data_IF_048833644825
#
_entry.id   IF_048833644825
#
_cell.length_a   1.000
_cell.length_b   1.000
_cell.length_c   1.000
_cell.angle_alpha   90.00
_cell.angle_beta   90.00
_cell.angle_gamma   90.00
#
_symmetry.space_group_name_H-M   'P 1'
#
loop_
_entity.id
_entity.type
_entity.pdbx_description
1 polymer ?
#
# COMPACT_ATOMS: atom_id res chain seq x y z
N UNK A 1 74.71 -2.88 -19.39
CA UNK A 1 75.40 -3.57 -20.37
C UNK A 1 75.22 -5.12 -20.07
N UNK A 2 74.95 -6.00 -21.11
CA UNK A 2 75.35 -7.10 -21.70
C UNK A 2 75.86 -8.44 -20.54
N UNK A 3 74.86 -9.16 -20.89
CA UNK A 3 75.37 -10.72 -20.71
C UNK A 3 76.14 -11.15 -20.11
N UNK A 4 76.50 -12.81 -19.58
CA UNK A 4 76.99 -13.96 -19.68
C UNK A 4 77.51 -14.21 -18.01
N UNK A 5 76.73 -15.31 -17.72
CA UNK A 5 76.91 -16.70 -18.25
C UNK A 5 78.29 -17.20 -17.58
N UNK A 6 78.06 -18.57 -17.04
CA UNK A 6 79.38 -19.22 -16.39
C UNK A 6 78.84 -19.88 -15.32
N UNK A 7 78.94 -21.44 -15.44
CA UNK A 7 79.53 -22.64 -14.15
C UNK A 7 78.39 -23.48 -13.71
N UNK A 8 77.78 -24.08 -14.49
CA UNK A 8 77.55 -25.13 -13.55
C UNK A 8 78.33 -26.50 -13.55
N UNK A 9 78.81 -26.64 -12.25
CA UNK A 9 80.15 -27.94 -12.21
C UNK A 9 79.40 -29.21 -11.26
N UNK A 10 78.92 -30.15 -12.44
CA UNK A 10 79.33 -31.59 -12.14
C UNK A 10 78.52 -31.92 -10.55
N UNK A 11 77.74 -33.08 -11.00
CA UNK A 11 77.72 -34.08 -10.50
C UNK A 11 77.49 -34.16 -9.08
N UNK A 12 76.50 -34.33 -8.30
CA UNK A 12 75.82 -34.97 -7.27
C UNK A 12 74.32 -35.71 -7.57
N UNK A 13 74.62 -36.76 -8.27
CA UNK A 13 72.91 -37.84 -7.85
C UNK A 13 73.23 -38.35 -8.03
N UNK A 14 73.15 -39.40 -6.69
CA UNK A 14 73.65 -40.71 -6.31
C UNK A 14 71.86 -41.57 -7.40
N UNK A 15 72.67 -42.18 -8.33
CA UNK A 15 72.08 -43.29 -8.95
C UNK A 15 71.38 -44.13 -8.13
N UNK A 16 69.74 -43.96 -7.88
CA UNK A 16 69.06 -44.80 -6.74
C UNK A 16 68.25 -44.43 -6.90
N UNK A 17 67.29 -45.17 -7.05
CA UNK A 17 65.53 -45.20 -6.92
C UNK A 17 64.95 -44.61 -7.94
N UNK A 18 64.70 -44.67 -8.84
CA UNK A 18 63.52 -44.37 -9.69
C UNK A 18 62.61 -45.41 -9.49
N UNK A 19 61.61 -44.60 -8.45
CA UNK A 19 60.32 -45.41 -8.13
C UNK A 19 59.56 -44.58 -9.09
N UNK A 20 59.16 -45.47 -10.13
CA UNK A 20 58.05 -45.15 -11.16
C UNK A 20 56.56 -45.03 -10.55
N UNK A 21 56.55 -44.23 -9.43
CA UNK A 21 55.26 -43.88 -9.11
C UNK A 21 54.18 -43.40 -10.47
N UNK A 22 53.95 -44.45 -11.23
CA UNK A 22 52.77 -45.00 -11.98
C UNK A 22 51.30 -44.69 -11.05
N UNK A 23 51.40 -43.41 -10.12
CA UNK A 23 49.95 -43.41 -9.55
C UNK A 23 49.04 -42.72 -10.37
N UNK A 24 48.49 -43.57 -11.24
CA UNK A 24 46.98 -42.58 -11.76
C UNK A 24 46.43 -42.14 -10.78
N UNK A 25 46.29 -40.85 -11.11
CA UNK A 25 45.66 -40.15 -9.95
C UNK A 25 43.89 -40.34 -10.98
N UNK A 26 43.54 -41.49 -10.50
CA UNK A 26 41.88 -41.25 -10.79
C UNK A 26 41.22 -40.49 -10.33
N UNK A 27 40.90 -39.10 -10.55
CA UNK A 27 39.99 -38.21 -10.23
C UNK A 27 38.60 -38.77 -11.26
N UNK A 28 37.64 -39.47 -10.12
CA UNK A 28 36.54 -40.23 -10.39
C UNK A 28 35.79 -38.85 -10.12
N UNK A 29 35.84 -38.20 -11.68
CA UNK A 29 34.09 -37.33 -11.69
C UNK A 29 33.33 -38.30 -11.43
N UNK A 30 32.99 -37.96 -10.51
CA UNK A 30 31.26 -38.52 -10.13
C UNK A 30 30.44 -37.80 -10.95
N UNK A 31 30.04 -38.39 -12.27
CA UNK A 31 28.82 -37.49 -13.55
C UNK A 31 27.83 -38.27 -12.91
N UNK A 32 26.85 -36.95 -12.75
CA UNK A 32 25.32 -37.81 -12.21
C UNK A 32 25.04 -38.38 -14.12
N UNK A 33 24.24 -39.34 -13.96
CA UNK A 33 23.56 -39.67 -14.65
C UNK A 33 22.58 -38.99 -15.41
N UNK A 34 21.74 -39.20 -16.38
CA UNK A 34 21.14 -38.32 -17.13
C UNK A 34 19.55 -38.60 -16.80
N UNK A 35 19.66 -39.75 -16.18
CA UNK A 35 17.91 -40.41 -15.52
C UNK A 35 18.22 -39.61 -13.54
N UNK A 36 19.31 -39.69 -12.41
CA UNK A 36 19.51 -38.51 -11.80
C UNK A 36 19.25 -37.65 -11.88
N UNK A 37 19.41 -36.40 -13.16
CA UNK A 37 19.13 -35.53 -13.39
C UNK A 37 17.77 -34.98 -13.95
N UNK A 38 17.10 -36.12 -13.91
CA UNK A 38 15.58 -36.00 -14.69
C UNK A 38 14.69 -35.76 -13.35
N UNK A 39 14.99 -37.22 -13.12
CA UNK A 39 14.40 -36.92 -11.48
C UNK A 39 14.62 -35.85 -10.31
N UNK A 40 15.58 -35.34 -10.16
CA UNK A 40 16.23 -34.52 -9.16
C UNK A 40 15.28 -33.26 -9.56
N UNK A 41 15.34 -32.89 -11.02
CA UNK A 41 14.81 -31.67 -11.57
C UNK A 41 13.15 -32.05 -11.67
N UNK A 42 12.75 -32.71 -12.16
CA UNK A 42 11.59 -33.37 -11.84
C UNK A 42 10.90 -33.06 -10.30
N UNK A 43 11.21 -33.42 -9.00
CA UNK A 43 11.12 -33.46 -7.97
C UNK A 43 10.68 -32.25 -7.12
N UNK A 44 12.46 -31.45 -7.87
CA UNK A 44 12.34 -30.12 -7.38
C UNK A 44 11.48 -29.03 -8.45
N UNK A 45 10.98 -29.73 -9.68
CA UNK A 45 9.74 -28.68 -10.06
C UNK A 45 8.43 -28.59 -9.74
N UNK A 46 7.98 -29.91 -9.09
CA UNK A 46 6.82 -30.17 -8.62
C UNK A 46 7.09 -29.28 -7.16
N UNK A 47 7.92 -29.82 -6.60
CA UNK A 47 8.12 -28.90 -4.79
C UNK A 47 8.12 -27.54 -5.23
N UNK A 48 8.55 -26.72 -6.24
CA UNK A 48 8.84 -25.55 -6.40
C UNK A 48 7.36 -24.94 -7.10
N UNK A 49 6.91 -25.42 -8.12
CA UNK A 49 5.19 -25.06 -8.27
C UNK A 49 4.30 -25.26 -7.36
N UNK A 50 4.40 -26.16 -6.12
CA UNK A 50 3.71 -25.72 -4.85
C UNK A 50 3.76 -24.43 -3.85
N UNK A 51 5.26 -24.63 -3.81
CA UNK A 51 5.73 -23.42 -2.74
C UNK A 51 5.79 -22.29 -3.34
N UNK A 52 6.09 -22.07 -4.91
CA UNK A 52 6.45 -20.89 -5.48
C UNK A 52 5.19 -19.69 -5.35
N UNK A 53 4.10 -20.29 -5.71
CA UNK A 53 2.19 -19.21 -5.33
C UNK A 53 2.42 -18.92 -4.05
N UNK A 54 2.51 -19.71 -3.00
CA UNK A 54 2.12 -19.63 -1.84
C UNK A 54 2.86 -18.23 -1.29
N UNK A 55 4.61 -18.75 -1.60
CA UNK A 55 5.49 -17.64 -0.85
C UNK A 55 5.59 -16.38 -1.76
N UNK A 56 4.86 -16.21 -2.57
CA UNK A 56 4.58 -14.61 -3.81
C UNK A 56 3.55 -14.22 -3.34
N UNK A 57 2.38 -14.92 -2.91
CA UNK A 57 1.08 -14.38 -1.95
C UNK A 57 1.15 -14.00 -0.78
N UNK A 58 2.06 -14.90 0.25
CA UNK A 58 2.41 -14.09 1.29
C UNK A 58 3.48 -13.12 1.31
N UNK A 59 4.48 -13.09 0.24
CA UNK A 59 5.54 -11.61 0.34
C UNK A 59 4.51 -10.71 -0.31
N UNK A 60 3.16 -10.49 -1.54
CA UNK A 60 2.77 -9.02 -1.91
C UNK A 60 1.62 -9.09 -0.42
N UNK A 61 0.93 -9.81 0.22
CA UNK A 61 0.65 -9.53 1.41
C UNK A 61 1.42 -8.87 2.86
N UNK A 62 2.34 -9.29 3.02
CA UNK A 62 3.29 -8.27 3.71
C UNK A 62 3.67 -7.20 3.22
N UNK A 63 4.27 -7.16 1.71
CA UNK A 63 4.35 -5.83 0.99
C UNK A 63 3.43 -4.51 0.98
N UNK A 64 1.93 -5.35 0.95
CA UNK A 64 0.30 -4.53 0.32
C UNK A 64 0.35 -4.02 2.22
N UNK A 65 0.29 -5.08 3.53
CA UNK A 65 -0.18 -4.41 4.61
C UNK A 65 1.25 -3.28 5.08
N UNK A 66 2.30 -3.34 4.82
CA UNK A 66 3.35 -2.32 4.96
C UNK A 66 3.58 -0.94 4.35
N UNK A 67 3.08 -0.90 2.84
CA UNK A 67 2.79 0.48 2.61
C UNK A 67 1.62 0.64 2.74
N UNK A 68 0.72 0.30 3.08
CA UNK A 68 -0.61 0.56 3.27
C UNK A 68 -0.49 1.41 5.27
N UNK A 69 -0.43 0.74 6.18
CA UNK A 69 0.22 1.33 7.09
C UNK A 69 1.45 2.31 6.98
N UNK A 70 2.42 2.87 6.18
CA UNK A 70 3.09 3.38 5.86
C UNK A 70 2.03 4.60 5.10
N UNK A 71 1.41 4.71 4.16
CA UNK A 71 0.60 5.93 3.81
C UNK A 71 -0.76 6.10 5.17
N UNK A 72 -0.64 5.76 5.89
CA UNK A 72 -2.32 5.83 6.94
C UNK A 72 -1.31 6.77 8.14
N UNK A 73 0.04 6.27 7.99
CA UNK A 73 1.34 6.62 9.13
C UNK A 73 1.24 8.38 8.41
N UNK A 74 1.53 8.15 7.29
CA UNK A 74 2.41 9.53 6.63
C UNK A 74 0.98 10.21 6.74
N UNK A 75 0.20 10.08 5.91
CA UNK A 75 -1.04 10.77 6.60
C UNK A 75 -1.66 11.46 7.57
N UNK A 76 -1.70 10.37 8.97
CA UNK A 76 -1.69 11.26 10.34
C UNK A 76 -0.73 11.90 10.47
N UNK A 77 0.91 11.98 10.30
CA UNK A 77 1.47 12.88 10.53
C UNK A 77 1.39 13.81 10.20
N UNK A 78 1.00 14.04 8.76
CA UNK A 78 0.86 15.14 8.43
C UNK A 78 -0.23 16.37 8.97
N UNK A 79 -1.18 15.73 9.00
CA UNK A 79 -2.52 16.07 10.07
C UNK A 79 -1.82 16.50 11.53
N UNK A 80 -1.30 15.83 12.28
CA UNK A 80 -0.60 16.07 13.80
C UNK A 80 0.76 17.74 13.41
N UNK A 81 1.17 17.49 12.42
CA UNK A 81 2.06 18.67 12.08
C UNK A 81 1.05 19.61 11.81
N UNK A 82 -0.34 19.76 10.65
CA UNK A 82 -1.25 20.79 10.75
C UNK A 82 -1.68 21.33 12.05
N UNK A 83 -2.20 20.30 12.94
CA UNK A 83 -2.38 21.38 14.18
C UNK A 83 -1.55 21.67 15.25
N UNK A 84 -0.62 21.50 14.64
CA UNK A 84 0.62 22.51 15.73
C UNK A 84 0.25 24.36 15.13
N UNK A 85 0.33 24.53 13.97
CA UNK A 85 0.24 25.47 13.56
C UNK A 85 -1.28 26.27 13.21
N UNK A 86 -2.78 25.29 12.86
CA UNK A 86 -4.20 25.43 12.66
C UNK A 86 -5.17 25.31 14.33
N UNK A 87 -4.20 25.09 15.34
CA UNK A 87 -4.77 24.59 16.58
C UNK A 87 -5.05 22.83 16.90
N UNK A 88 -4.89 22.30 18.04
CA UNK A 88 -5.25 21.30 18.45
C UNK A 88 -6.72 20.14 17.89
N UNK A 89 -7.50 21.05 17.79
CA UNK A 89 -9.73 20.71 17.73
C UNK A 89 -9.45 21.06 16.14
N UNK A 90 -9.74 19.83 14.76
CA UNK A 90 -9.81 20.01 13.64
C UNK A 90 -11.40 20.53 13.60
N UNK A 91 -12.21 20.31 14.36
CA UNK A 91 -13.46 21.14 14.18
C UNK A 91 -13.72 22.36 14.18
N UNK A 92 -12.81 23.00 14.90
CA UNK A 92 -12.39 24.95 14.83
C UNK A 92 -12.10 25.63 13.52
N UNK A 93 -11.42 24.19 12.41
CA UNK A 93 -10.63 24.72 11.57
C UNK A 93 -11.29 25.51 10.37
N UNK A 94 -10.68 26.11 10.01
CA UNK A 94 -11.67 27.06 8.97
C UNK A 94 -11.65 26.38 7.53
N UNK A 95 -12.82 26.00 7.10
CA UNK A 95 -13.18 25.32 5.58
C UNK A 95 -14.15 26.24 5.04
N UNK A 96 -14.12 26.89 3.57
CA UNK A 96 -14.41 27.50 2.75
C UNK A 96 -16.32 26.84 2.98
N UNK A 97 -17.16 27.88 3.08
CA UNK A 97 -18.77 27.50 3.35
C UNK A 97 -19.16 27.86 1.64
N UNK A 98 -18.80 28.58 1.12
CA UNK A 98 -19.01 28.65 -0.16
C UNK A 98 -18.14 28.04 -1.33
N UNK A 99 -18.66 27.83 -2.52
CA UNK A 99 -17.90 27.10 -3.49
C UNK A 99 -18.21 25.83 -3.20
N UNK A 100 -17.79 25.20 -4.59
CA UNK A 100 -17.71 23.73 -4.96
C UNK A 100 -16.90 22.91 -3.86
N UNK A 101 -17.18 21.16 -4.35
CA UNK A 101 -16.47 20.52 -3.61
C UNK A 101 -15.16 20.51 -3.51
N UNK A 102 -14.98 20.23 -4.88
CA UNK A 102 -13.59 19.90 -5.50
C UNK A 102 -12.68 21.33 -4.92
N UNK A 103 -13.48 22.71 -4.81
CA UNK A 103 -12.91 24.18 -3.97
C UNK A 103 -12.44 23.71 -2.70
N UNK A 104 -12.93 23.21 -1.91
CA UNK A 104 -13.33 22.73 -0.57
C UNK A 104 -12.16 22.02 -0.56
N UNK A 105 -11.98 21.35 -1.39
CA UNK A 105 -11.19 19.59 -0.98
C UNK A 105 -9.51 20.38 -1.54
N UNK A 106 -10.05 20.96 -2.45
CA UNK A 106 -8.02 21.95 -2.63
C UNK A 106 -7.75 22.61 -1.74
N UNK A 107 -8.78 23.40 -1.29
CA UNK A 107 -8.33 24.59 -0.12
C UNK A 107 -7.86 23.77 1.04
N UNK A 108 -8.95 22.77 1.52
CA UNK A 108 -8.21 21.87 2.76
C UNK A 108 -6.74 20.93 2.46
N UNK A 109 -6.47 20.05 0.90
CA UNK A 109 -5.13 20.00 0.77
C UNK A 109 -3.73 21.20 0.83
N UNK A 110 -4.21 22.16 0.05
CA UNK A 110 -3.13 23.26 0.01
C UNK A 110 -3.08 23.31 1.46
N UNK A 111 -4.15 24.26 2.17
CA UNK A 111 -3.73 24.79 3.55
C UNK A 111 -3.19 23.26 4.86
N UNK A 112 -4.21 22.05 4.83
CA UNK A 112 -4.05 21.36 5.84
C UNK A 112 -2.86 20.09 5.66
N UNK A 113 -2.90 19.96 4.37
CA UNK A 113 -1.82 18.51 4.13
C UNK A 113 -0.58 18.69 3.06
N UNK A 114 -0.69 19.22 1.94
CA UNK A 114 0.44 19.72 0.79
C UNK A 114 1.72 20.15 1.70
N UNK A 115 1.67 21.03 2.51
CA UNK A 115 2.48 21.98 2.79
C UNK A 115 3.94 20.41 4.10
N UNK A 116 2.97 19.78 4.43
CA UNK A 116 3.66 18.36 5.60
C UNK A 116 3.81 17.04 4.46
N UNK A 117 3.28 17.25 3.15
CA UNK A 117 3.54 15.79 2.44
C UNK A 117 4.55 16.12 1.66
N UNK A 118 5.30 14.84 0.59
CA UNK A 118 6.35 14.95 0.20
C UNK A 118 5.32 14.66 -1.30
N UNK A 119 4.60 15.77 -1.66
CA UNK A 119 3.95 16.02 -3.16
C UNK A 119 4.96 15.77 -4.25
N UNK A 120 4.00 15.10 -5.64
CA UNK A 120 5.00 15.46 -6.61
C UNK A 120 4.09 15.90 -7.88
N UNK A 121 2.99 15.85 -7.98
CA UNK A 121 1.73 16.50 -8.26
C UNK A 121 0.52 16.38 -7.94
N UNK A 122 -0.50 17.38 -8.39
CA UNK A 122 -1.67 17.54 -7.87
C UNK A 122 -2.60 18.43 -8.83
N UNK A 123 -3.51 17.99 -8.79
CA UNK A 123 -4.78 18.44 -9.98
C UNK A 123 -5.14 19.86 -9.79
N UNK A 124 -4.68 20.80 -9.26
CA UNK A 124 -5.19 22.49 -9.37
C UNK A 124 -5.01 23.12 -10.87
N UNK A 125 -4.26 22.71 -11.73
CA UNK A 125 -4.04 24.02 -12.75
C UNK A 125 -4.48 23.08 -14.08
N UNK A 126 -4.48 21.96 -14.14
CA UNK A 126 -5.10 20.98 -15.19
C UNK A 126 -5.27 19.69 -14.73
N UNK A 127 -6.56 19.13 -14.71
CA UNK A 127 -7.79 17.85 -14.47
C UNK A 127 -7.90 17.17 -14.82
N UNK A 128 -7.54 17.66 -16.26
CA UNK A 128 -6.98 16.39 -17.00
C UNK A 128 -6.32 15.90 -17.75
N UNK A 129 -5.06 15.66 -16.66
CA UNK A 129 -4.08 14.93 -16.78
C UNK A 129 -4.21 13.33 -16.35
N UNK A 130 -3.64 12.81 -16.80
CA UNK A 130 -3.95 11.19 -16.21
C UNK A 130 -4.44 10.73 -15.23
N UNK A 131 -3.01 11.26 -14.70
CA UNK A 131 -3.30 10.93 -13.08
C UNK A 131 -4.25 11.70 -11.92
N UNK A 132 -4.85 12.64 -12.37
CA UNK A 132 -6.37 13.17 -11.56
C UNK A 132 -7.63 12.66 -11.78
N UNK A 133 -7.25 11.40 -12.60
CA UNK A 133 -8.37 10.05 -12.39
C UNK A 133 -7.39 8.67 -12.20
N UNK A 134 -8.48 8.20 -12.15
CA UNK A 134 -8.43 6.69 -11.53
C UNK A 134 -9.84 5.87 -11.10
N UNK A 135 -10.11 4.62 -12.19
CA UNK A 135 -11.22 4.21 -11.64
C UNK A 135 -10.83 2.85 -10.53
N UNK A 136 -11.80 2.53 -9.82
CA UNK A 136 -11.54 1.13 -9.04
C UNK A 136 -12.50 0.35 -8.98
N UNK A 137 -12.18 -1.22 -8.58
CA UNK A 137 -13.58 -2.29 -7.82
C UNK A 137 -13.88 -2.13 -6.85
N UNK A 138 -14.98 -2.84 -6.31
CA UNK A 138 -15.23 -2.84 -5.81
C UNK A 138 -14.54 -4.30 -5.33
N UNK A 139 -14.67 -4.18 -3.66
CA UNK A 139 -13.94 -5.68 -3.43
C UNK A 139 -14.23 -7.44 -4.11
N UNK A 140 -15.25 -7.43 -4.87
CA UNK A 140 -16.39 -7.90 -5.26
C UNK A 140 -15.65 -8.31 -6.73
N UNK A 141 -15.81 -6.91 -7.31
CA UNK A 141 -15.34 -6.43 -8.71
C UNK A 141 -16.42 -6.28 -9.71
N UNK A 142 -18.03 -5.99 -8.77
CA UNK A 142 -19.34 -6.30 -9.65
C UNK A 142 -19.13 -4.06 -9.49
N UNK A 143 -19.02 -3.68 -9.00
CA UNK A 143 -19.12 -2.23 -9.01
C UNK A 143 -17.77 -1.56 -9.69
N UNK A 144 -17.82 -0.38 -10.17
CA UNK A 144 -16.28 0.18 -10.24
C UNK A 144 -17.16 1.66 -10.08
N UNK A 145 -16.31 2.27 -9.32
CA UNK A 145 -15.95 3.64 -8.70
C UNK A 145 -14.52 4.51 -9.24
N UNK A 146 -14.83 5.54 -8.71
CA UNK A 146 -13.79 6.75 -9.87
C UNK A 146 -12.90 7.76 -8.37
N UNK A 147 -12.15 7.73 -8.74
CA UNK A 147 -11.36 9.09 -7.90
C UNK A 147 -10.93 10.17 -9.25
N UNK A 148 -12.10 11.21 -9.07
CA UNK A 148 -11.31 12.41 -10.24
C UNK A 148 -11.53 13.67 -9.55
N UNK A 149 -10.92 14.34 -10.28
CA UNK A 149 -10.78 15.69 -9.67
C UNK A 149 -11.49 16.71 -10.71
N UNK A 150 -12.45 16.96 -9.79
CA UNK A 150 -13.16 17.92 -10.34
C UNK A 150 -14.05 18.94 -9.25
N UNK A 151 -14.36 19.80 -9.74
CA UNK A 151 -15.56 20.88 -9.43
C UNK A 151 -16.57 20.55 -7.90
N UNK A 152 -17.02 19.59 -8.90
CA UNK A 152 -18.34 18.62 -8.25
C UNK A 152 -17.62 17.47 -7.30
N UNK A 153 -16.69 17.42 -7.09
CA UNK A 153 -16.41 15.84 -6.61
C UNK A 153 -15.04 16.12 -5.29
N UNK A 154 -13.81 16.28 -5.45
CA UNK A 154 -12.54 16.47 -4.37
C UNK A 154 -11.43 16.62 -5.94
N UNK A 155 -10.20 16.58 -5.41
CA UNK A 155 -8.65 16.72 -5.28
C UNK A 155 -8.18 15.71 -5.47
N UNK A 156 -7.42 15.25 -6.50
CA UNK A 156 -6.50 14.10 -6.39
C UNK A 156 -4.75 14.93 -6.34
N UNK A 157 -3.82 13.91 -5.23
CA UNK A 157 -2.76 14.15 -5.33
C UNK A 157 -1.88 13.21 -5.45
N UNK A 158 -0.23 13.05 -5.97
CA UNK A 158 0.47 11.98 -5.88
C UNK A 158 1.33 12.21 -4.98
N UNK A 159 1.87 11.38 -4.38
CA UNK A 159 2.81 11.90 -2.91
C UNK A 159 3.84 10.85 -3.97
N UNK A 160 5.40 11.37 -3.72
CA UNK A 160 7.12 10.62 -4.13
C UNK A 160 6.92 9.51 -4.31
N UNK A 161 6.21 8.80 -3.27
CA UNK A 161 6.43 6.89 -2.63
C UNK A 161 5.28 5.93 -4.42
N UNK A 162 4.74 6.97 -5.25
CA UNK A 162 3.38 6.23 -5.99
C UNK A 162 2.56 6.59 -5.28
N UNK A 163 2.02 6.44 -4.34
CA UNK A 163 0.24 7.21 -3.43
C UNK A 163 -0.25 7.91 -3.92
N UNK A 164 -1.51 7.75 -5.13
CA UNK A 164 -2.55 8.85 -5.15
C UNK A 164 -3.54 8.62 -4.16
N UNK A 165 -4.11 9.92 -4.16
CA UNK A 165 -4.86 10.00 -2.37
C UNK A 165 -6.09 11.80 -3.21
N UNK A 166 -7.11 10.34 -3.05
CA UNK A 166 -8.19 11.51 -3.49
C UNK A 166 -8.71 11.89 -2.01
N UNK A 167 -9.45 13.11 -2.33
CA UNK A 167 -9.29 14.10 -0.83
C UNK A 167 -11.01 14.26 -1.46
N UNK A 168 -11.67 14.35 -0.32
CA UNK A 168 -13.15 14.97 -0.70
C UNK A 168 -13.53 16.03 0.72
N UNK A 169 -14.30 16.72 0.55
CA UNK A 169 -14.41 17.53 1.65
C UNK A 169 -16.20 17.84 1.59
N UNK A 170 -16.35 18.24 2.68
CA UNK A 170 -18.09 18.93 2.55
C UNK A 170 -19.31 17.75 2.51
N UNK A 171 -20.18 17.81 1.92
CA UNK A 171 -21.41 17.16 1.82
C UNK A 171 -20.80 15.48 1.17
N UNK A 172 -20.54 14.35 1.68
CA UNK A 172 -20.68 13.38 1.15
C UNK A 172 -22.09 12.59 1.16
N UNK A 173 -22.90 12.99 0.22
CA UNK A 173 -24.38 12.42 0.10
C UNK A 173 -24.29 10.96 1.19
N UNK A 174 -24.84 11.57 2.35
CA UNK A 174 -25.89 10.38 3.63
C UNK A 174 -27.05 10.67 2.82
N UNK A 175 -27.84 9.32 2.78
CA UNK A 175 -29.01 9.36 2.23
C UNK A 175 -30.29 10.07 2.58
N UNK A 176 -30.22 11.37 3.60
CA UNK A 176 -30.97 12.37 4.33
C UNK A 176 -30.47 13.45 3.54
N UNK A 177 -31.20 13.61 2.51
CA UNK A 177 -31.68 15.18 2.12
C UNK A 177 -32.48 16.00 3.01
N UNK A 178 -31.90 17.22 3.03
CA UNK A 178 -32.80 18.28 3.53
C UNK A 178 -31.95 19.37 4.36
N UNK A 179 -30.85 18.77 5.20
CA UNK A 179 -30.51 19.51 6.38
C UNK A 179 -29.64 20.84 5.98
N UNK A 180 -29.77 22.02 6.24
CA UNK A 180 -28.90 22.79 6.25
C UNK A 180 -27.62 23.14 7.27
N UNK A 181 -26.51 23.14 6.89
CA UNK A 181 -25.03 22.35 7.92
C UNK A 181 -24.34 23.44 8.65
N UNK A 182 -24.10 23.10 9.91
CA UNK A 182 -23.22 24.45 10.86
C UNK A 182 -21.62 24.17 10.08
N UNK A 183 -21.03 25.18 10.32
CA UNK A 183 -20.15 25.59 9.67
C UNK A 183 -18.35 24.80 10.39
N UNK A 184 -18.65 23.75 10.21
CA UNK A 184 -17.76 22.38 11.25
C UNK A 184 -17.56 21.57 9.86
N UNK A 185 -16.04 21.61 10.32
CA UNK A 185 -16.03 20.22 9.45
C UNK A 185 -16.62 18.87 9.77
N UNK A 186 -17.46 18.82 8.80
CA UNK A 186 -18.96 17.95 8.74
C UNK A 186 -18.55 16.71 8.60
N UNK A 187 -17.17 16.31 7.24
CA UNK A 187 -16.23 15.44 7.25
C UNK A 187 -15.61 15.42 5.96
N UNK A 188 -14.20 15.02 6.41
CA UNK A 188 -13.12 14.47 5.20
C UNK A 188 -12.79 12.94 4.99
N UNK A 189 -13.04 12.98 3.54
CA UNK A 189 -12.73 11.61 3.18
C UNK A 189 -11.81 11.51 2.56
N UNK A 190 -10.66 10.60 2.55
CA UNK A 190 -9.97 10.14 1.66
C UNK A 190 -10.10 8.93 1.10
N UNK A 191 -10.10 8.43 0.20
CA UNK A 191 -9.95 7.41 -0.76
C UNK A 191 -8.22 7.61 -1.51
N UNK A 192 -7.40 6.80 -0.61
CA UNK A 192 -6.05 6.42 -1.60
C UNK A 192 -5.41 5.38 -2.43
N UNK A 193 -4.87 4.85 -3.08
CA UNK A 193 -4.25 4.15 -3.59
C UNK A 193 -3.15 4.09 -3.62
N UNK A 194 -2.46 2.55 -2.78
CA UNK A 194 -0.96 2.46 -2.53
C UNK A 194 0.00 2.43 -3.45
N UNK A 195 -0.23 1.91 -4.51
CA UNK A 195 0.51 1.73 -5.88
C UNK A 195 0.01 3.15 -7.09
N UNK A 196 -0.98 3.61 -7.09
CA UNK A 196 -1.68 4.58 -7.93
C UNK A 196 -1.84 3.92 -8.87
N UNK A 197 -2.40 4.76 -10.08
CA UNK A 197 -3.43 4.17 -11.12
C UNK A 197 -3.11 2.98 -11.83
N UNK A 198 -2.17 2.43 -11.63
CA UNK A 198 -1.10 1.05 -12.26
C UNK A 198 -1.56 0.16 -11.66
N UNK A 199 -2.27 0.27 -10.45
CA UNK A 199 -1.89 -1.21 -9.16
C UNK A 199 -3.67 -2.03 -10.18
N UNK A 200 -3.89 -2.91 -9.10
CA UNK A 200 -5.31 -3.81 -9.75
C UNK A 200 -6.17 -3.02 -9.39
N UNK A 201 -5.91 -1.80 -8.91
CA UNK A 201 -7.68 -0.85 -8.50
C UNK A 201 -8.57 -1.64 -7.95
N UNK A 202 -8.90 -1.88 -6.86
CA UNK A 202 -9.54 -2.81 -6.16
C UNK A 202 -9.60 -2.25 -4.62
N UNK A 203 -10.79 -2.27 -3.95
CA UNK A 203 -10.96 -1.81 -2.83
C UNK A 203 -10.57 -2.73 -1.99
N UNK A 204 -9.92 -2.53 -0.52
CA UNK A 204 -8.98 -3.70 0.17
C UNK A 204 -7.83 -4.37 -0.49
N UNK A 205 -7.62 -3.98 -1.73
CA UNK A 205 -6.45 -4.63 -2.13
C UNK A 205 -5.46 -3.73 -2.39
N UNK A 206 -5.34 -2.47 -2.97
CA UNK A 206 -4.56 -1.33 -3.33
C UNK A 206 -5.22 -0.20 -2.88
N UNK A 207 -6.81 0.17 -3.17
CA UNK A 207 -7.13 1.28 -2.74
C UNK A 207 -8.33 0.90 -1.18
N UNK A 208 -7.83 1.95 -0.68
CA UNK A 208 -8.18 2.40 1.15
C UNK A 208 -8.99 3.34 1.54
N UNK A 209 -10.15 3.38 2.48
CA UNK A 209 -10.42 4.71 2.88
C UNK A 209 -9.97 4.93 4.21
N UNK A 210 -10.21 6.41 4.31
CA UNK A 210 -9.85 7.09 5.95
C UNK A 210 -11.10 8.18 5.83
N UNK A 211 -11.33 8.60 6.91
CA UNK A 211 -11.83 9.71 7.13
C UNK A 211 -11.98 10.63 8.47
N UNK A 212 -11.81 11.87 8.35
CA UNK A 212 -11.37 12.70 9.74
C UNK A 212 -12.82 13.63 9.80
N UNK A 213 -12.73 13.97 11.13
CA UNK A 213 -13.96 14.84 11.82
C UNK A 213 -15.21 14.11 11.53
N UNK A 214 -16.95 15.15 11.50
CA UNK A 214 -17.62 14.43 12.03
C UNK A 214 -17.85 14.08 13.35
N UNK A 215 -17.50 14.91 14.63
CA UNK A 215 -17.62 14.48 15.81
C UNK A 215 -18.92 15.35 16.11
N UNK A 216 -19.33 15.88 15.26
CA UNK A 216 -21.12 16.52 15.38
C UNK A 216 -21.73 16.47 14.00
N UNK A 217 -22.79 17.43 14.27
CA UNK A 217 -23.72 16.95 12.52
C UNK A 217 -24.23 15.35 12.66
N UNK A 218 -25.12 15.31 11.79
CA UNK A 218 -25.60 14.17 11.01
C UNK A 218 -24.41 12.90 10.44
N UNK A 219 -23.25 13.21 10.89
CA UNK A 219 -22.29 12.51 10.37
C UNK A 219 -21.50 11.82 11.59
N UNK A 220 -21.83 12.11 12.65
CA UNK A 220 -21.27 11.88 13.92
C UNK A 220 -21.81 10.73 14.40
N UNK A 221 -20.57 9.30 14.27
CA UNK A 221 -20.28 8.51 14.48
C UNK A 221 -19.89 8.01 15.71
N UNK A 222 -20.37 7.04 16.22
CA UNK A 222 -19.99 6.45 17.60
C UNK A 222 -19.15 7.52 18.59
N UNK A 223 -18.18 6.33 19.50
CA UNK A 223 -17.08 7.23 20.50
C UNK A 223 -15.50 7.15 19.92
N UNK A 224 -15.64 6.97 18.32
CA UNK A 224 -14.47 6.75 18.08
C UNK A 224 -13.50 8.57 18.26
N UNK A 225 -12.54 8.72 18.69
CA UNK A 225 -11.41 9.86 18.53
C UNK A 225 -11.67 10.60 17.18
N UNK A 226 -12.59 11.23 16.71
CA UNK A 226 -12.73 12.07 15.43
C UNK A 226 -11.53 13.34 14.61
N UNK A 227 -10.61 13.49 16.04
CA UNK A 227 -9.95 14.62 15.98
C UNK A 227 -8.43 13.66 15.19
N UNK A 228 -8.29 12.64 14.80
CA UNK A 228 -7.27 11.90 13.69
C UNK A 228 -8.06 11.15 12.34
N UNK A 229 -7.31 11.07 11.45
CA UNK A 229 -7.94 9.95 10.33
C UNK A 229 -7.68 8.80 10.94
N UNK A 230 -8.99 8.29 10.77
CA UNK A 230 -9.62 6.80 11.35
C UNK A 230 -10.05 6.13 9.94
N UNK A 231 -9.81 5.10 9.96
CA UNK A 231 -10.39 4.58 8.28
C UNK A 231 -12.04 4.31 8.19
N UNK A 232 -12.58 4.14 7.52
CA UNK A 232 -13.70 4.61 7.19
C UNK A 232 -14.76 3.89 7.92
N UNK A 233 -15.64 4.49 8.59
CA UNK A 233 -16.44 3.80 9.44
C UNK A 233 -15.96 2.96 10.49
N UNK A 234 -15.13 3.70 11.13
CA UNK A 234 -14.49 2.77 12.11
C UNK A 234 -15.01 3.33 13.90
N UNK A 235 -15.18 1.87 14.42
CA UNK A 235 -16.08 2.04 15.45
C UNK A 235 -15.37 1.21 16.56
N UNK A 236 -15.26 2.06 17.60
CA UNK A 236 -14.41 1.43 19.10
C UNK A 236 -15.29 0.67 19.17
N UNK A 237 -16.73 0.69 19.51
CA UNK A 237 -17.85 -0.39 20.05
C UNK A 237 -17.84 -1.56 19.40
N UNK A 238 -17.69 -1.89 17.89
CA UNK A 238 -17.43 -2.28 17.14
C UNK A 238 -16.87 -3.91 17.52
N UNK A 239 -16.64 -4.93 17.48
CA UNK A 239 -15.58 -6.18 17.69
C UNK A 239 -14.99 -6.20 15.88
N UNK A 240 -13.92 -6.49 16.08
CA UNK A 240 -13.18 -6.82 14.25
C UNK A 240 -13.80 -7.62 13.38
N UNK A 241 -14.86 -8.76 13.67
CA UNK A 241 -15.65 -9.48 13.10
C UNK A 241 -16.95 -8.49 12.14
N UNK A 242 -17.28 -7.48 12.99
CA UNK A 242 -17.97 -6.37 12.34
C UNK A 242 -17.90 -6.16 10.82
N UNK A 243 -16.86 -6.13 10.43
CA UNK A 243 -15.83 -4.99 9.40
C UNK A 243 -15.80 -6.50 8.28
N UNK A 244 -16.14 -7.38 8.39
CA UNK A 244 -15.77 -8.70 7.59
C UNK A 244 -17.61 -9.59 7.55
N UNK A 245 -18.22 -8.83 8.60
CA UNK A 245 -19.87 -9.33 8.01
C UNK A 245 -20.50 -9.04 6.81
N UNK A 246 -21.91 -9.84 7.05
CA UNK A 246 -22.74 -9.06 5.48
C UNK A 246 -23.01 -8.01 5.32
N UNK A 247 -22.62 -6.60 5.45
CA UNK A 247 -23.00 -5.39 5.59
C UNK A 247 -22.53 -5.03 4.43
N UNK A 248 -23.03 -3.38 3.36
CA UNK A 248 -22.99 -3.53 2.35
C UNK A 248 -21.23 -3.22 2.25
N UNK A 249 -20.48 -2.16 2.89
CA UNK A 249 -19.25 -1.86 2.62
C UNK A 249 -18.24 -2.90 3.66
N UNK A 250 -18.52 -3.95 4.25
CA UNK A 250 -18.00 -5.04 4.43
C UNK A 250 -16.47 -5.36 3.69
N UNK A 251 -15.68 -5.67 4.86
CA UNK A 251 -14.10 -6.09 3.45
C UNK A 251 -14.79 -7.66 3.13
N UNK A 252 -15.40 -7.99 2.47
CA UNK A 252 -15.72 -9.26 1.84
C UNK A 252 -16.41 -9.32 0.80
N UNK A 253 -16.11 -10.36 -0.23
CA UNK A 253 -16.91 -10.54 -1.58
C UNK A 253 -18.33 -10.54 -1.79
N UNK A 254 -19.25 -10.81 -1.02
CA UNK A 254 -20.20 -10.85 -0.70
C UNK A 254 -20.97 -9.24 -0.88
N UNK A 255 -20.82 -8.57 0.25
CA UNK A 255 -20.89 -7.15 0.32
C UNK A 255 -21.34 -6.37 -0.99
N UNK A 256 -22.54 -5.84 -1.08
CA UNK A 256 -22.84 -4.84 -2.51
C UNK A 256 -21.49 -3.81 -2.84
N UNK A 257 -21.37 -3.49 -2.19
CA UNK A 257 -20.33 -2.09 -1.95
C UNK A 257 -19.18 -2.48 -1.52
N UNK A 258 -18.40 -3.94 -1.26
CA UNK A 258 -17.59 -4.55 -0.41
C UNK A 258 -15.96 -3.54 -0.43
N UNK A 259 -15.13 -4.08 0.65
CA UNK A 259 -14.03 -3.54 0.36
C UNK A 259 -13.84 -2.15 1.31
N UNK A 260 -14.58 -1.41 1.00
CA UNK A 260 -14.01 0.15 2.08
C UNK A 260 -14.06 -0.29 3.56
N UNK A 261 -14.76 -1.16 4.14
CA UNK A 261 -14.10 -1.20 5.75
C UNK A 261 -12.77 -1.86 5.62
N UNK A 262 -11.92 -2.52 5.17
CA UNK A 262 -10.75 -3.37 5.31
C UNK A 262 -9.48 -2.54 5.53
N UNK A 263 -9.60 -1.12 5.54
CA UNK A 263 -8.76 -1.03 6.42
C UNK A 263 -8.83 -0.81 8.07
N UNK A 264 -10.23 -0.41 8.37
CA UNK A 264 -11.27 -0.89 9.63
C UNK A 264 -10.66 -2.08 10.07
N UNK A 265 -10.78 -3.18 9.32
CA UNK A 265 -10.81 -4.75 9.37
C UNK A 265 -9.09 -4.93 9.77
N UNK A 266 -8.42 -4.72 9.45
CA UNK A 266 -6.68 -4.06 9.27
C UNK A 266 -6.44 -3.56 10.71
N UNK A 267 -6.98 -2.53 10.68
CA UNK A 267 -6.39 -1.24 12.26
C UNK A 267 -7.28 -2.36 13.19
N UNK A 268 -7.79 -2.58 13.28
CA UNK A 268 -8.95 -3.38 14.39
C UNK A 268 -8.31 -4.61 15.07
N UNK A 269 -7.64 -5.75 14.01
CA UNK A 269 -6.61 -6.72 13.98
C UNK A 269 -5.18 -6.43 14.66
N UNK A 270 -4.98 -4.82 14.79
CA UNK A 270 -3.69 -4.91 14.99
C UNK A 270 -2.65 -4.50 13.99
N UNK A 271 -3.11 -4.47 12.95
CA UNK A 271 -2.11 -4.22 11.47
C UNK A 271 -1.56 -5.56 10.69
N UNK A 272 -3.06 -6.86 11.08
CA UNK A 272 -2.96 -7.89 10.58
C UNK A 272 -4.31 -7.81 9.32
N UNK A 273 -4.18 -8.52 8.54
CA UNK A 273 -5.38 -9.31 7.40
C UNK A 273 -5.89 -9.80 8.72
N UNK A 274 -5.57 -10.84 9.19
CA UNK A 274 -6.39 -11.88 10.28
C UNK A 274 -6.99 -12.73 9.24
N UNK A 275 -7.64 -14.08 9.46
CA UNK A 275 -7.79 -14.92 8.92
C UNK A 275 -9.10 -15.01 7.98
N UNK A 276 -9.76 -13.94 8.39
CA UNK A 276 -10.61 -13.59 7.69
C UNK A 276 -10.75 -12.52 6.82
N UNK A 277 -9.94 -12.28 5.95
CA UNK A 277 -9.90 -11.04 4.77
C UNK A 277 -9.78 -11.76 3.88
N UNK A 278 -10.43 -11.04 2.94
CA UNK A 278 -10.65 -12.03 1.27
C UNK A 278 -9.49 -11.83 0.85
N UNK A 279 -8.38 -12.10 0.42
CA UNK A 279 -6.82 -11.99 0.38
C UNK A 279 -7.50 -12.24 -1.43
#
# INVERSE_FOLDING_TARGET
>A
MNFRGGGASNNQAPSGFLVKLKGKSTYSYFAFTLAEVLITLGVIGIVAAMTFPSLIANHRRQVMLSKVKQTYTILNNALERAKVENGTDINNWYIPTKGSQGEKSMFFAEKYLLPYLQVVKYCKDNPEKPYCYSTYLTLSGDYKDYMVARDDSGTIFLLNNGVSVFLRVGEISTTDSGVEYDEKVSRVLITFDIDGPKGYNKKGYDVFMIELGGAEGPAKKNRADRNKFLPYQYDTSKPCNYYVSEITHACNRNATYGGSMCLAYIVCNGWDFGDKYPW
#
